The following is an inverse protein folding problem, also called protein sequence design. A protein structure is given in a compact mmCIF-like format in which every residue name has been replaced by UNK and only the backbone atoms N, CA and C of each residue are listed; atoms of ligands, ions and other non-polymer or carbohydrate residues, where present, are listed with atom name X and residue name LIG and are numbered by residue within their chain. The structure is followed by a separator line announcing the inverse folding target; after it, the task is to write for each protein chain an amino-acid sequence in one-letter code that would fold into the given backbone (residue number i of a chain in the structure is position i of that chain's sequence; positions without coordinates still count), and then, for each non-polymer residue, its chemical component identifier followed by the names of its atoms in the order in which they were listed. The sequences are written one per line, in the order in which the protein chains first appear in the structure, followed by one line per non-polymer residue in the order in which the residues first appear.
data_IF_275238246481
#
_entry.id   IF_275238246481
#
_cell.length_a   1.000
_cell.length_b   1.000
_cell.length_c   1.000
_cell.angle_alpha   90.00
_cell.angle_beta   90.00
_cell.angle_gamma   90.00
#
_symmetry.space_group_name_H-M   'P 1'
#
loop_
_entity.id
_entity.type
_entity.pdbx_description
1 polymer ?
#
# COMPACT_ATOMS: atom_id res chain seq x y z
N UNK A 1 27.28 -0.11 29.02
CA UNK A 1 26.77 1.09 29.46
C UNK A 1 27.43 2.64 29.23
N UNK A 2 28.80 2.68 28.47
CA UNK A 2 29.38 3.47 27.80
C UNK A 2 29.13 3.96 26.49
N UNK A 3 28.40 3.05 25.35
CA UNK A 3 27.96 3.53 24.36
C UNK A 3 26.38 4.03 24.38
N UNK A 4 25.97 3.48 25.36
CA UNK A 4 24.36 4.63 25.70
C UNK A 4 24.44 5.92 26.04
N UNK A 5 25.77 6.08 26.71
CA UNK A 5 25.85 7.47 27.25
C UNK A 5 26.46 8.03 25.92
N UNK A 6 26.96 7.61 24.72
CA UNK A 6 28.06 8.61 23.73
C UNK A 6 26.74 9.07 22.62
N UNK A 7 25.45 8.20 22.64
CA UNK A 7 24.48 7.76 21.98
C UNK A 7 23.40 9.26 22.57
N UNK A 8 23.19 9.44 23.60
CA UNK A 8 22.58 10.20 24.54
C UNK A 8 23.50 11.71 24.21
N UNK A 9 24.76 11.98 24.59
CA UNK A 9 25.57 13.04 24.39
C UNK A 9 25.40 13.11 22.65
N UNK A 10 25.09 12.54 21.43
CA UNK A 10 24.94 13.02 20.37
C UNK A 10 23.83 13.50 20.13
N UNK A 11 22.68 13.06 20.49
CA UNK A 11 21.18 13.58 20.89
C UNK A 11 21.35 15.05 21.31
N UNK A 12 21.94 15.10 22.26
CA UNK A 12 22.01 16.50 22.97
C UNK A 12 22.96 17.19 22.41
N UNK A 13 24.06 17.17 22.08
CA UNK A 13 24.71 17.89 20.76
C UNK A 13 24.26 18.05 19.38
N UNK A 14 23.49 17.39 19.22
CA UNK A 14 22.32 18.18 18.08
C UNK A 14 22.85 17.13 16.95
N UNK A 15 23.58 16.39 17.00
CA UNK A 15 24.31 15.87 15.66
C UNK A 15 23.51 14.21 15.10
N UNK A 16 22.43 13.90 15.53
CA UNK A 16 21.57 12.93 15.56
C UNK A 16 20.29 13.56 16.22
N UNK A 17 19.36 13.27 15.58
CA UNK A 17 17.60 13.05 15.90
C UNK A 17 16.84 12.42 16.74
N UNK A 18 16.08 12.62 17.39
CA UNK A 18 15.60 11.44 18.38
C UNK A 18 15.33 10.20 17.51
N UNK A 19 14.99 10.25 16.75
CA UNK A 19 14.46 8.68 15.90
C UNK A 19 15.64 7.76 15.78
N UNK A 20 16.80 8.64 15.47
CA UNK A 20 18.25 8.18 15.26
C UNK A 20 18.84 7.67 16.49
N UNK A 21 18.54 8.09 17.83
CA UNK A 21 18.73 8.20 18.91
C UNK A 21 18.35 6.84 19.22
N UNK A 22 17.03 6.63 19.32
CA UNK A 22 16.17 5.59 19.64
C UNK A 22 16.41 4.31 18.83
N UNK A 23 16.80 4.10 17.36
CA UNK A 23 17.16 3.09 16.88
C UNK A 23 18.84 2.53 17.04
N UNK A 24 19.47 3.52 17.73
CA UNK A 24 21.17 3.21 17.79
C UNK A 24 21.05 2.37 19.58
N UNK A 25 20.01 3.35 20.10
CA UNK A 25 19.64 2.59 21.44
C UNK A 25 19.26 1.23 21.26
N UNK A 26 18.40 1.02 20.77
CA UNK A 26 17.82 -0.21 20.22
C UNK A 26 18.72 -1.34 19.49
N UNK A 27 19.95 -1.02 18.95
CA UNK A 27 20.31 -1.61 18.44
C UNK A 27 21.40 -2.62 19.44
N UNK A 28 21.91 -1.10 20.38
CA UNK A 28 22.79 -1.73 21.57
C UNK A 28 21.82 -2.48 22.52
N UNK A 29 20.74 -2.67 22.75
CA UNK A 29 20.12 -3.55 23.34
C UNK A 29 19.92 -4.78 23.16
N UNK A 30 20.76 -5.10 21.84
CA UNK A 30 20.02 -6.01 21.03
C UNK A 30 18.72 -6.41 20.55
N UNK A 31 18.12 -5.53 20.81
CA UNK A 31 15.99 -5.41 20.38
C UNK A 31 16.85 -5.02 18.30
N UNK A 32 16.84 -6.03 18.13
CA UNK A 32 17.38 -5.70 16.48
C UNK A 32 16.04 -5.00 15.85
N UNK A 33 16.05 -3.75 15.38
CA UNK A 33 15.01 -3.27 14.95
C UNK A 33 14.27 -4.48 13.69
N UNK A 34 13.01 -4.47 13.93
CA UNK A 34 11.86 -5.30 13.60
C UNK A 34 12.26 -4.84 12.04
N UNK A 35 12.63 -6.22 10.89
CA UNK A 35 12.38 -5.93 9.55
C UNK A 35 11.10 -5.38 9.21
N UNK A 36 11.56 -4.47 8.74
CA UNK A 36 10.23 -3.03 8.49
C UNK A 36 9.38 -4.26 7.28
N UNK A 37 8.34 -4.76 7.60
CA UNK A 37 7.94 -5.57 6.86
C UNK A 37 7.35 -5.04 5.63
N UNK A 38 7.60 -5.88 4.60
CA UNK A 38 8.02 -5.47 2.87
C UNK A 38 6.44 -5.07 2.88
N UNK A 39 6.60 -3.48 1.91
CA UNK A 39 5.84 -3.07 1.79
C UNK A 39 4.89 -3.63 0.56
N UNK A 40 3.70 -3.77 0.93
CA UNK A 40 2.96 -4.50 0.46
C UNK A 40 2.36 -3.88 -0.80
N UNK A 41 2.43 -4.39 -1.97
CA UNK A 41 1.75 -3.78 -2.71
C UNK A 41 0.63 -4.41 -3.70
N UNK A 42 -0.61 -3.76 -3.75
CA UNK A 42 -1.43 -4.03 -4.26
C UNK A 42 -1.89 -4.01 -6.22
N UNK A 43 -1.42 -4.73 -6.67
CA UNK A 43 -1.00 -5.02 -8.09
C UNK A 43 -2.21 -5.13 -9.06
N UNK A 44 -3.19 -4.25 -9.47
CA UNK A 44 -3.87 -4.22 -10.67
C UNK A 44 -3.82 -3.71 -12.50
N UNK A 45 -3.90 -5.28 -12.67
CA UNK A 45 -4.04 -5.09 -14.01
C UNK A 45 -5.61 -5.34 -14.82
N UNK A 46 -5.77 -4.42 -15.70
CA UNK A 46 -7.36 -4.54 -16.58
C UNK A 46 -6.35 -4.66 -18.41
N UNK A 47 -6.83 -5.76 -18.69
CA UNK A 47 -6.98 -5.90 -20.19
C UNK A 47 -7.92 -6.17 -20.62
N UNK A 48 -8.59 -5.29 -21.66
CA UNK A 48 -10.03 -5.25 -22.44
C UNK A 48 -9.77 -4.39 -23.82
N UNK A 49 -10.71 -4.42 -24.59
CA UNK A 49 -11.08 -3.98 -25.63
C UNK A 49 -12.17 -2.46 -25.70
N UNK A 50 -11.88 -1.16 -26.00
CA UNK A 50 -12.15 0.04 -25.63
C UNK A 50 -12.47 0.58 -27.21
N UNK A 51 -13.64 0.36 -28.18
CA UNK A 51 -13.94 0.90 -29.55
C UNK A 51 -12.77 0.38 -30.35
N UNK A 52 -12.77 -1.20 -30.52
CA UNK A 52 -11.97 -2.03 -31.18
C UNK A 52 -10.09 -1.58 -30.97
N UNK A 53 -9.55 -1.13 -29.98
CA UNK A 53 -8.58 -0.89 -29.65
C UNK A 53 -8.21 -1.08 -28.06
N UNK A 54 -6.91 -2.21 -28.14
CA UNK A 54 -6.59 -3.10 -27.07
C UNK A 54 -6.20 -1.70 -25.91
N UNK A 55 -7.13 -1.43 -24.92
CA UNK A 55 -7.10 -1.04 -23.33
C UNK A 55 -5.91 -1.91 -22.20
N UNK A 56 -4.69 -1.73 -21.98
CA UNK A 56 -4.25 -2.20 -21.04
C UNK A 56 -3.54 -0.90 -19.83
N UNK A 57 -4.10 -1.65 -18.61
CA UNK A 57 -3.85 -0.73 -17.37
C UNK A 57 -3.55 -1.45 -16.54
N UNK A 58 -1.77 -1.13 -15.85
CA UNK A 58 -1.63 -1.24 -14.72
C UNK A 58 -1.38 -0.53 -13.82
N UNK A 59 -1.51 -1.29 -12.41
CA UNK A 59 -1.78 -0.02 -11.39
C UNK A 59 -0.89 -1.03 -9.97
N UNK A 60 0.11 0.19 -9.56
CA UNK A 60 0.91 -0.99 -8.96
C UNK A 60 0.58 0.20 -7.92
N UNK A 61 -0.11 -0.08 -6.40
CA UNK A 61 0.01 0.76 -5.61
C UNK A 61 0.08 -0.07 -4.00
N UNK A 62 1.43 1.16 -3.22
CA UNK A 62 1.40 0.67 -1.70
C UNK A 62 0.14 0.30 -0.97
N UNK A 63 -0.13 -0.19 -0.09
CA UNK A 63 -1.17 -0.58 0.83
C UNK A 63 -1.05 1.08 1.52
N UNK A 64 0.37 1.07 1.97
CA UNK A 64 0.63 2.36 2.71
C UNK A 64 -0.05 3.85 2.16
N UNK A 65 -0.36 4.10 0.46
CA UNK A 65 -1.10 4.72 0.01
C UNK A 65 -2.56 4.74 -0.38
N UNK A 66 -2.75 3.64 -0.03
CA UNK A 66 -4.91 3.33 0.13
C UNK A 66 -5.17 3.91 1.11
N UNK A 67 -4.71 4.56 2.37
CA UNK A 67 -5.67 5.53 2.85
C UNK A 67 -5.69 7.18 2.26
N UNK A 68 -4.81 6.98 0.97
CA UNK A 68 -4.97 8.60 0.51
C UNK A 68 -5.98 8.50 -1.06
N UNK A 69 -5.80 7.24 -1.23
CA UNK A 69 -6.77 6.78 -2.63
C UNK A 69 -8.01 7.84 -2.50
N UNK A 70 -8.61 7.99 -1.71
CA UNK A 70 -9.97 8.89 -1.64
C UNK A 70 -9.85 10.20 -1.65
N UNK A 71 -8.61 10.77 -1.72
CA UNK A 71 -8.15 11.76 -1.80
C UNK A 71 -7.70 12.38 -3.47
N UNK A 72 -7.40 11.77 -4.17
CA UNK A 72 -7.09 11.19 -5.61
C UNK A 72 -8.49 10.72 -6.28
N UNK A 73 -9.27 10.22 -6.18
CA UNK A 73 -10.17 10.06 -7.00
C UNK A 73 -10.82 10.97 -7.44
N UNK A 74 -11.83 11.71 -8.16
CA UNK A 74 -12.43 12.25 -8.93
C UNK A 74 -13.87 12.00 -8.33
N UNK A 75 -14.58 13.06 -7.80
CA UNK A 75 -16.35 13.52 -7.63
C UNK A 75 -17.30 12.29 -8.00
N UNK A 76 -16.85 11.95 -9.29
CA UNK A 76 -17.68 11.36 -10.36
C UNK A 76 -17.26 9.85 -10.10
N UNK A 77 -16.33 9.44 -9.75
CA UNK A 77 -15.74 8.00 -9.35
C UNK A 77 -16.24 7.64 -7.90
N UNK A 78 -16.21 8.82 -7.05
CA UNK A 78 -16.56 8.51 -5.48
C UNK A 78 -18.17 8.15 -5.43
N UNK A 79 -19.17 8.91 -6.12
CA UNK A 79 -20.37 8.86 -6.43
C UNK A 79 -20.46 7.93 -7.08
N UNK A 80 -20.06 7.01 -7.99
CA UNK A 80 -20.39 5.92 -8.54
C UNK A 80 -20.51 4.94 -7.64
N UNK A 81 -18.92 4.66 -6.93
CA UNK A 81 -18.75 3.81 -6.02
C UNK A 81 -19.75 3.32 -4.69
N UNK A 82 -19.93 4.65 -4.35
CA UNK A 82 -21.34 4.67 -3.65
C UNK A 82 -22.49 4.21 -3.88
N UNK A 83 -22.75 4.22 -5.17
CA UNK A 83 -24.33 4.24 -5.22
C UNK A 83 -24.18 2.39 -5.65
N UNK A 84 -22.79 2.17 -5.72
CA UNK A 84 -22.77 0.48 -6.01
C UNK A 84 -22.19 -0.21 -4.69
N UNK A 85 -22.62 0.93 -3.54
CA UNK A 85 -22.37 0.48 -1.88
C UNK A 85 -21.28 0.07 -1.34
N UNK A 86 -19.85 0.56 -3.05
CA UNK A 86 -18.67 0.14 -2.18
C UNK A 86 -18.03 1.07 -1.53
N UNK A 87 -17.87 0.85 0.06
CA UNK A 87 -17.50 1.64 0.92
C UNK A 87 -15.57 1.60 0.39
N UNK A 88 -15.11 2.40 0.23
CA UNK A 88 -13.65 2.35 -0.27
C UNK A 88 -12.89 2.32 1.54
N UNK A 89 -13.24 2.97 2.35
CA UNK A 89 -12.62 2.94 3.61
C UNK A 89 -12.38 1.37 4.28
N UNK A 90 -13.92 0.79 3.94
CA UNK A 90 -14.25 -0.82 4.91
C UNK A 90 -13.30 -1.05 3.71
N UNK A 91 -13.36 -1.38 2.62
CA UNK A 91 -12.45 -1.70 1.96
C UNK A 91 -11.00 -2.11 2.51
N UNK A 92 -10.33 -0.35 2.44
CA UNK A 92 -9.00 -0.21 3.00
C UNK A 92 -8.59 -0.71 4.51
N UNK A 93 -9.97 -0.95 5.07
CA UNK A 93 -9.77 -1.41 6.40
C UNK A 93 -9.44 -3.12 6.86
N UNK A 94 -9.97 -3.82 6.14
CA UNK A 94 -10.10 -5.32 5.56
C UNK A 94 -8.48 -5.81 5.02
N UNK A 95 -7.87 -4.70 4.17
CA UNK A 95 -6.53 -4.49 3.63
C UNK A 95 -5.90 -4.84 4.60
N UNK A 96 -5.53 -3.97 5.79
CA UNK A 96 -4.80 -3.82 6.76
C UNK A 96 -4.42 -4.66 7.64
N UNK A 97 -5.81 -5.60 7.53
CA UNK A 97 -6.12 -6.34 8.65
C UNK A 97 -5.59 -7.99 8.21
N UNK A 98 -4.87 -8.10 7.68
CA UNK A 98 -3.89 -8.97 7.29
C UNK A 98 -4.25 -9.86 5.87
N UNK A 99 -4.84 -9.11 4.84
CA UNK A 99 -5.39 -9.85 3.51
C UNK A 99 -3.51 -10.66 3.20
N UNK A 100 -3.97 -12.00 2.64
CA UNK A 100 -2.78 -13.01 2.25
C UNK A 100 -2.15 -12.09 1.48
N UNK A 101 -0.71 -12.75 1.00
CA UNK A 101 0.17 -12.68 -0.29
C UNK A 101 -0.55 -12.97 -1.45
N UNK A 102 -0.54 -12.92 -2.45
CA UNK A 102 -1.34 -13.47 -3.71
C UNK A 102 -2.50 -12.85 -4.38
N UNK A 103 -2.86 -13.90 -5.44
CA UNK A 103 -3.88 -13.18 -6.39
C UNK A 103 -5.22 -13.45 -4.96
N UNK A 104 -5.87 -12.13 -5.32
CA UNK A 104 -7.18 -11.59 -4.63
C UNK A 104 -8.60 -11.46 -5.56
N UNK A 105 -8.53 -11.41 -6.87
CA UNK A 105 -9.68 -11.39 -7.52
C UNK A 105 -9.17 -11.76 -9.25
N UNK A 106 -9.85 -12.22 -9.93
CA UNK A 106 -9.53 -12.92 -10.95
C UNK A 106 -10.99 -12.74 -12.10
N UNK A 107 -10.90 -11.70 -12.37
CA UNK A 107 -12.50 -11.53 -13.43
C UNK A 107 -11.90 -11.94 -14.82
N UNK A 108 -13.04 -12.96 -15.64
CA UNK A 108 -12.94 -12.37 -16.80
C UNK A 108 -14.61 -12.34 -17.59
N UNK A 109 -14.98 -11.77 -18.01
CA UNK A 109 -15.77 -10.88 -18.65
C UNK A 109 -16.05 -10.97 -19.95
N UNK A 110 -17.26 -11.25 -20.49
CA UNK A 110 -17.34 -10.61 -22.53
C UNK A 110 -18.36 -9.93 -22.20
N UNK A 111 -17.81 -8.44 -22.53
CA UNK A 111 -18.98 -7.43 -22.88
C UNK A 111 -19.08 -6.91 -24.17
N UNK A 112 -20.01 -6.25 -24.65
CA UNK A 112 -20.26 -6.12 -26.30
C UNK A 112 -19.05 -5.46 -26.56
N UNK A 113 -18.31 -4.55 -26.13
CA UNK A 113 -16.56 -3.57 -26.21
C UNK A 113 -15.82 -5.15 -26.67
N UNK A 114 -15.81 -6.22 -26.19
CA UNK A 114 -15.20 -7.19 -26.33
C UNK A 114 -14.81 -8.06 -24.68
N UNK A 115 -13.98 -8.86 -24.24
CA UNK A 115 -13.37 -9.65 -23.49
C UNK A 115 -12.51 -8.79 -22.41
N UNK A 116 -12.88 -8.73 -21.49
CA UNK A 116 -12.07 -8.06 -20.25
C UNK A 116 -11.77 -8.95 -19.55
N UNK A 117 -10.16 -8.56 -18.98
CA UNK A 117 -10.08 -9.64 -18.05
C UNK A 117 -9.15 -8.74 -16.59
N UNK A 118 -9.60 -8.62 -15.71
CA UNK A 118 -8.78 -7.84 -14.24
C UNK A 118 -8.61 -8.94 -13.20
N UNK A 119 -7.23 -8.68 -12.94
CA UNK A 119 -6.63 -9.24 -12.02
C UNK A 119 -6.24 -8.27 -11.16
N UNK A 120 -6.08 -8.65 -9.88
CA UNK A 120 -5.91 -8.21 -8.83
C UNK A 120 -5.04 -9.19 -7.44
N UNK A 121 -4.11 -8.79 -7.40
CA UNK A 121 -2.70 -9.34 -6.54
C UNK A 121 -2.05 -8.62 -5.22
N UNK A 122 -1.90 -9.06 -3.93
CA UNK A 122 -1.19 -8.08 -3.09
C UNK A 122 0.35 -8.84 -3.08
N UNK A 123 1.48 -8.15 -3.55
CA UNK A 123 2.49 -8.48 -3.44
C UNK A 123 3.51 -7.68 -2.64
#
# INVERSE_FOLDING_TARGET
MEEKRRVLEMLKAGAIGVEEAMDLLSALEGVRPEPRPPARLLKVRVEGEEKGRPLRIQVNLPLALASLVESFLPEEAKLTLGRQGVNLKDLLALLKEGVPEGKLVEIEAQEEDGPVRILVEVV
#
